data_IF_552153056979
#
_entry.id   IF_552153056979
#
_cell.length_a   1.000
_cell.length_b   1.000
_cell.length_c   1.000
_cell.angle_alpha   90.00
_cell.angle_beta   90.00
_cell.angle_gamma   90.00
#
_symmetry.space_group_name_H-M   'P 1'
#
loop_
_entity.id
_entity.type
_entity.pdbx_description
1 polymer ?
#
# COMPACT_ATOMS: atom_id res chain seq x y z
N UNK A 1 10.01 5.15 -11.69
CA UNK A 1 9.59 4.68 -10.39
C UNK A 1 8.14 4.25 -10.64
N UNK A 2 7.77 3.22 -9.88
CA UNK A 2 5.94 2.84 -9.50
C UNK A 2 5.66 3.45 -8.47
N UNK A 3 4.68 3.34 -8.10
CA UNK A 3 3.79 4.20 -7.11
C UNK A 3 2.43 2.86 -6.65
N UNK A 4 2.16 2.83 -5.50
CA UNK A 4 1.55 1.60 -4.99
C UNK A 4 0.56 1.83 -3.50
N UNK A 5 0.06 1.19 -3.55
CA UNK A 5 -0.70 1.25 -2.23
C UNK A 5 -1.38 -0.10 -1.48
N UNK A 6 -0.98 -0.35 -0.72
CA UNK A 6 -0.92 -1.81 -0.22
C UNK A 6 -1.81 -1.66 1.24
N UNK A 7 -2.90 -2.58 1.09
CA UNK A 7 -3.72 -2.64 2.75
C UNK A 7 -3.16 -3.82 3.32
N UNK A 8 -3.15 -3.31 4.89
CA UNK A 8 -3.19 -4.35 6.12
C UNK A 8 -4.09 -3.94 7.34
N UNK A 9 -4.32 -5.00 7.84
CA UNK A 9 -5.51 -4.93 8.97
C UNK A 9 -4.58 -4.28 10.44
N UNK A 10 -4.60 -3.32 10.84
CA UNK A 10 -4.27 -2.31 12.18
C UNK A 10 -4.09 -3.36 13.34
N UNK A 11 -5.11 -4.29 13.27
CA UNK A 11 -4.90 -4.98 14.63
C UNK A 11 -3.90 -6.54 14.25
N UNK A 12 -3.55 -6.47 13.18
CA UNK A 12 -3.07 -7.60 12.68
C UNK A 12 -1.46 -7.61 12.07
N UNK A 13 -1.31 -6.21 11.70
CA UNK A 13 -0.30 -5.74 10.99
C UNK A 13 -0.38 -4.13 11.06
N UNK A 14 0.28 -2.98 11.89
CA UNK A 14 -0.37 -1.84 11.32
C UNK A 14 1.33 -1.25 11.28
N UNK A 15 1.10 0.21 11.28
CA UNK A 15 1.38 0.88 10.96
C UNK A 15 3.24 1.23 11.69
N UNK A 16 2.77 0.94 12.84
CA UNK A 16 3.69 1.34 13.98
C UNK A 16 4.51 -0.26 14.05
N UNK A 17 3.68 -1.35 13.81
CA UNK A 17 4.50 -2.46 14.02
C UNK A 17 5.73 -2.42 12.68
N UNK A 18 5.31 -2.10 11.74
CA UNK A 18 6.38 -1.90 10.94
C UNK A 18 7.64 -1.63 10.94
N UNK A 19 6.96 0.09 11.70
CA UNK A 19 8.39 0.99 12.35
C UNK A 19 9.05 0.46 13.27
N UNK A 20 8.17 -0.77 14.26
CA UNK A 20 9.42 -0.91 15.42
C UNK A 20 10.16 -2.34 14.45
N UNK A 21 9.48 -2.95 13.88
CA UNK A 21 10.34 -3.86 12.79
C UNK A 21 11.51 -3.55 11.93
N UNK A 22 11.07 -2.30 11.05
CA UNK A 22 12.30 -1.72 10.53
C UNK A 22 12.23 -2.22 9.12
N UNK A 23 11.49 -3.09 8.58
CA UNK A 23 10.91 -4.30 7.47
C UNK A 23 10.02 -5.40 7.20
N UNK A 24 9.54 -5.23 6.64
CA UNK A 24 8.14 -6.81 6.66
C UNK A 24 8.54 -7.57 5.54
N UNK A 25 8.03 -8.41 5.24
CA UNK A 25 7.80 -9.59 4.56
C UNK A 25 6.37 -9.27 4.36
N UNK A 26 5.54 -8.83 2.99
CA UNK A 26 4.65 -8.49 2.79
C UNK A 26 4.32 -9.92 1.95
N UNK A 27 3.50 -10.66 2.58
CA UNK A 27 3.32 -12.29 2.24
C UNK A 27 2.11 -12.03 2.25
N UNK A 28 1.41 -13.47 2.45
CA UNK A 28 -0.40 -14.13 2.50
C UNK A 28 -1.27 -13.27 1.62
N UNK A 29 -0.20 -12.54 0.18
CA UNK A 29 -1.60 -12.12 -0.97
C UNK A 29 -1.80 -13.25 -1.90
N UNK A 30 -3.15 -13.50 -1.81
CA UNK A 30 -3.54 -14.60 -2.24
C UNK A 30 -4.64 -13.81 -3.18
N UNK A 31 -4.52 -12.73 -3.96
CA UNK A 31 -5.65 -12.79 -5.32
C UNK A 31 -4.69 -12.38 -6.46
N UNK A 32 -4.94 -12.50 -7.51
CA UNK A 32 -3.93 -12.95 -8.75
C UNK A 32 -3.55 -11.71 -8.84
N UNK A 33 -4.69 -10.49 -8.76
CA UNK A 33 -4.46 -8.40 -9.50
C UNK A 33 -3.15 -8.63 -8.62
N UNK A 34 -3.50 -8.53 -7.15
CA UNK A 34 -2.70 -8.43 -6.21
C UNK A 34 -1.22 -8.42 -6.54
N UNK A 35 -0.92 -9.95 -6.43
CA UNK A 35 0.54 -10.89 -6.87
C UNK A 35 0.65 -10.59 -8.11
N UNK A 36 -0.07 -10.01 -9.25
CA UNK A 36 0.76 -9.49 -10.44
C UNK A 36 1.65 -8.40 -9.85
N UNK A 37 0.66 -7.40 -9.25
CA UNK A 37 1.26 -5.88 -8.70
C UNK A 37 2.49 -6.47 -7.91
N UNK A 38 2.65 -7.22 -7.08
CA UNK A 38 3.79 -7.46 -6.30
C UNK A 38 4.90 -7.99 -7.21
N UNK A 39 4.57 -9.10 -8.39
CA UNK A 39 5.49 -9.08 -9.32
C UNK A 39 6.27 -7.93 -9.77
N UNK A 40 5.30 -7.05 -10.14
CA UNK A 40 6.00 -5.73 -11.08
C UNK A 40 6.81 -4.84 -10.20
N UNK A 41 6.51 -5.00 -8.68
CA UNK A 41 7.15 -4.19 -8.34
C UNK A 41 8.91 -4.15 -8.40
N UNK A 42 9.58 -2.99 -8.10
CA UNK A 42 10.78 -3.08 -8.52
C UNK A 42 11.77 -2.45 -6.88
N UNK A 43 12.55 -2.32 -6.48
CA UNK A 43 13.67 -2.04 -5.06
C UNK A 43 13.71 -0.65 -5.73
N UNK A 44 13.37 0.25 -4.78
CA UNK A 44 13.05 1.75 -4.79
C UNK A 44 11.57 2.08 -5.12
N UNK A 45 10.41 1.20 -5.83
CA UNK A 45 8.93 1.95 -5.92
C UNK A 45 8.43 2.19 -4.23
N UNK A 46 7.73 2.98 -4.28
CA UNK A 46 6.96 3.30 -3.42
C UNK A 46 5.40 2.86 -2.78
N UNK A 47 4.89 3.17 -1.61
CA UNK A 47 3.45 2.74 -1.76
C UNK A 47 3.05 3.26 -0.59
N UNK A 48 1.74 3.88 -0.87
CA UNK A 48 1.55 3.74 0.85
C UNK A 48 0.78 2.93 1.31
N UNK A 49 0.83 2.80 2.91
CA UNK A 49 0.36 1.94 3.58
C UNK A 49 -1.21 2.32 4.12
N UNK A 50 -1.84 1.63 4.24
CA UNK A 50 -3.46 1.81 4.14
C UNK A 50 -3.99 0.57 5.25
N UNK A 51 -4.27 1.22 6.49
CA UNK A 51 -4.96 0.76 7.40
C UNK A 51 -6.30 0.39 7.44
N UNK A 52 -6.38 -1.35 6.67
CA UNK A 52 -8.12 -1.81 6.11
C UNK A 52 -8.94 -2.11 7.52
N UNK A 53 -10.68 -2.47 7.41
CA UNK A 53 -10.89 -3.14 8.26
C UNK A 53 -11.70 -1.66 9.24
N UNK A 54 -10.15 -1.43 9.68
CA UNK A 54 -10.10 -0.84 11.11
C UNK A 54 -9.77 0.83 10.78
N UNK A 55 -10.22 1.48 11.13
CA UNK A 55 -9.44 3.20 10.64
C UNK A 55 -9.67 3.47 9.23
N UNK A 56 -9.81 2.76 8.34
CA UNK A 56 -9.67 2.80 6.56
C UNK A 56 -9.30 4.26 6.20
N UNK A 57 -8.03 4.03 6.46
CA UNK A 57 -7.13 5.45 6.05
C UNK A 57 -5.48 5.25 5.65
N UNK A 58 -5.20 6.04 5.12
CA UNK A 58 -3.76 5.82 4.72
C UNK A 58 -2.96 6.44 5.33
N UNK A 59 -1.87 5.93 5.95
CA UNK A 59 -0.91 6.21 7.06
C UNK A 59 0.18 6.54 7.22
N UNK A 60 0.94 5.94 6.22
CA UNK A 60 2.26 6.38 5.74
C UNK A 60 3.19 5.65 4.59
N UNK A 61 3.88 6.04 4.10
CA UNK A 61 4.40 5.95 2.81
C UNK A 61 5.78 4.77 3.20
N UNK A 62 5.61 3.40 2.53
CA UNK A 62 6.45 2.07 2.92
C UNK A 62 7.83 2.19 1.50
N UNK A 63 8.38 1.79 1.02
CA UNK A 63 9.47 1.78 0.12
C UNK A 63 9.59 0.07 -0.32
N UNK A 64 9.79 -0.23 -1.33
CA UNK A 64 9.91 -1.45 -1.91
C UNK A 64 11.71 -1.73 -1.46
N UNK A 65 12.39 -3.11 -0.28
CA UNK A 65 13.63 -3.27 -0.13
C UNK A 65 14.42 -4.27 -1.00
N UNK A 66 13.29 -5.34 -1.40
CA UNK A 66 13.30 -6.38 -1.88
C UNK A 66 12.32 -7.18 -2.87
N UNK A 67 12.48 -7.24 -4.36
CA UNK A 67 11.66 -7.50 -5.36
C UNK A 67 11.17 -9.05 -5.15
N UNK A 68 10.11 -9.17 -5.57
CA UNK A 68 9.44 -10.43 -5.27
C UNK A 68 9.94 -11.73 -5.28
N UNK A 69 9.94 -12.58 -4.28
CA UNK A 69 10.36 -14.02 -4.47
C UNK A 69 9.11 -14.94 -3.98
N UNK A 70 9.00 -16.22 -4.46
CA UNK A 70 7.69 -17.53 -4.27
C UNK A 70 7.75 -17.23 -3.00
N UNK A 71 6.13 -17.05 -2.24
CA UNK A 71 5.50 -16.74 -1.16
C UNK A 71 5.19 -18.74 -0.94
N UNK A 72 5.47 -18.95 0.01
CA UNK A 72 4.91 -20.77 -0.19
C UNK A 72 5.38 -21.47 -0.90
N UNK A 73 5.03 -23.09 -0.65
CA UNK A 73 5.00 -23.79 -1.94
C UNK A 73 4.62 -23.90 -3.07
N UNK A 74 3.14 -23.85 -2.66
CA UNK A 74 2.30 -24.11 -3.97
C UNK A 74 1.54 -22.65 -4.85
N UNK A 75 1.26 -23.17 -5.82
CA UNK A 75 0.93 -21.84 -6.57
C UNK A 75 2.02 -20.56 -7.11
N UNK A 76 1.52 -20.07 -7.65
CA UNK A 76 2.54 -18.99 -8.17
C UNK A 76 2.20 -17.45 -7.20
N UNK A 77 2.12 -17.73 -6.02
CA UNK A 77 2.04 -16.39 -4.80
C UNK A 77 3.86 -16.13 -4.51
N UNK A 78 3.76 -14.58 -4.02
CA UNK A 78 4.84 -14.00 -4.02
C UNK A 78 4.69 -12.95 -2.71
N UNK A 79 5.90 -12.88 -2.44
CA UNK A 79 5.68 -11.41 -1.36
C UNK A 79 7.12 -10.61 -1.91
N UNK A 80 7.04 -9.30 -1.24
CA UNK A 80 7.80 -8.48 -1.43
C UNK A 80 8.42 -7.88 -0.14
N UNK A 81 10.16 -7.42 -0.09
CA UNK A 81 9.96 -6.80 1.56
C UNK A 81 9.84 -5.33 1.44
N UNK A 82 9.67 -4.90 2.59
CA UNK A 82 9.13 -3.56 2.59
C UNK A 82 9.66 -2.69 3.48
N UNK A 83 9.97 -1.61 3.77
CA UNK A 83 10.74 -0.94 4.60
C UNK A 83 9.99 0.53 4.87
N UNK A 84 9.77 1.13 5.91
CA UNK A 84 9.29 2.38 6.31
C UNK A 84 9.91 3.32 5.72
N UNK A 85 9.16 4.15 5.35
CA UNK A 85 9.70 5.42 4.86
C UNK A 85 9.66 6.57 5.84
N UNK A 86 7.88 7.02 5.68
CA UNK A 86 7.64 7.61 6.83
C UNK A 86 6.32 8.62 6.59
N UNK A 87 5.96 8.46 8.42
CA UNK A 87 4.40 8.64 8.60
C UNK A 87 3.83 9.73 7.66
N UNK A 88 2.69 10.09 7.36
CA UNK A 88 1.99 11.07 6.85
C UNK A 88 1.80 11.73 7.79
N UNK A 89 1.89 13.14 7.43
CA UNK A 89 1.82 14.36 9.14
C UNK A 89 0.24 14.10 9.57
N UNK A 90 -0.94 13.75 8.42
CA UNK A 90 -2.39 13.80 8.74
C UNK A 90 -2.96 12.24 7.70
N UNK A 91 -3.26 11.48 8.74
CA UNK A 91 -3.70 10.00 8.12
C UNK A 91 -5.05 11.15 6.62
N UNK A 92 -5.17 10.13 6.10
CA UNK A 92 -5.86 10.40 4.85
C UNK A 92 -6.62 9.37 4.58
N UNK A 93 -8.21 9.37 5.25
CA UNK A 93 -9.13 8.76 5.26
C UNK A 93 -9.79 8.40 3.83
N UNK A 94 -10.58 7.07 4.04
CA UNK A 94 -11.55 6.69 2.65
C UNK A 94 -12.54 7.53 2.37
N UNK A 95 -13.22 8.00 3.30
CA UNK A 95 -14.33 9.22 3.60
C UNK A 95 -13.90 9.97 2.28
N UNK A 96 -12.10 10.79 2.62
CA UNK A 96 -11.66 12.07 2.24
C UNK A 96 -11.56 11.51 1.21
N UNK A 97 -11.13 10.50 0.34
CA UNK A 97 -10.21 9.93 -1.07
C UNK A 97 -11.66 10.40 -1.85
N UNK A 98 -13.04 9.23 -1.38
CA UNK A 98 -14.02 9.23 -2.05
C UNK A 98 -14.66 10.63 -2.30
N UNK A 99 -14.67 11.55 -1.26
CA UNK A 99 -14.94 13.02 -1.47
C UNK A 99 -14.19 13.77 -2.42
N UNK A 100 -13.30 13.50 -2.97
CA UNK A 100 -12.22 13.79 -3.50
C UNK A 100 -12.26 13.96 -5.15
N UNK A 101 -12.62 15.18 -6.01
CA UNK A 101 -12.99 14.48 -7.58
C UNK A 101 -11.63 13.95 -8.39
N UNK A 102 -10.36 14.48 -7.82
CA UNK A 102 -9.45 14.30 -8.82
C UNK A 102 -9.31 12.27 -7.92
N UNK A 103 -9.91 12.05 -7.12
CA UNK A 103 -9.66 10.76 -6.98
C UNK A 103 -10.39 9.55 -7.29
N UNK A 104 -11.19 10.32 -7.79
CA UNK A 104 -12.39 9.24 -8.15
C UNK A 104 -11.75 8.29 -9.05
N UNK A 105 -11.34 8.35 -9.67
CA UNK A 105 -10.64 7.03 -10.58
C UNK A 105 -9.10 6.01 -10.39
N UNK A 106 -9.34 6.81 -8.47
CA UNK A 106 -8.21 5.92 -8.48
C UNK A 106 -8.57 4.23 -7.77
N UNK A 107 -7.82 3.29 -8.11
CA UNK A 107 -7.70 1.75 -7.22
C UNK A 107 -8.40 1.54 -6.30
N UNK A 108 -8.30 2.23 -5.31
CA UNK A 108 -8.20 2.33 -3.96
C UNK A 108 -10.55 2.74 -3.75
N UNK A 109 -10.93 3.60 -4.96
CA UNK A 109 -11.53 3.65 -5.03
C UNK A 109 -12.49 2.70 -5.92
N UNK A 110 -12.37 2.49 -6.93
CA UNK A 110 -12.92 1.74 -7.60
C UNK A 110 -12.79 0.07 -7.74
N UNK A 111 -11.63 -0.37 -7.03
CA UNK A 111 -11.93 -2.01 -6.74
C UNK A 111 -11.30 -2.13 -4.92
N UNK A 112 -12.43 -1.67 -4.33
CA UNK A 112 -12.33 -1.79 -2.81
C UNK A 112 -11.69 -3.51 -2.23
N UNK A 113 -11.91 -4.32 -2.93
CA UNK A 113 -10.90 -5.88 -2.30
C UNK A 113 -10.10 -5.84 -3.01
N UNK A 114 -9.39 -4.85 -3.69
CA UNK A 114 -7.34 -5.26 -4.54
C UNK A 114 -6.77 -4.87 -2.67
N UNK A 115 -5.74 -6.00 -2.71
CA UNK A 115 -5.06 -5.71 -1.38
C UNK A 115 -3.97 -4.51 -1.77
N UNK A 116 -3.83 -5.03 -3.04
CA UNK A 116 -2.12 -3.97 -3.54
C UNK A 116 -2.67 -3.65 -5.07
N UNK A 117 -2.66 -2.24 -5.34
CA UNK A 117 -3.22 -1.24 -6.13
C UNK A 117 -2.12 -0.45 -6.84
N UNK A 118 -2.32 -0.28 -7.74
CA UNK A 118 -1.60 0.84 -8.54
C UNK A 118 -2.11 2.29 -8.61
N UNK A 119 -1.20 3.27 -7.87
CA UNK A 119 -1.72 4.67 -7.56
C UNK A 119 -0.90 5.22 -8.59
N UNK A 120 -1.19 6.11 -9.33
CA UNK A 120 -0.69 7.33 -10.51
C UNK A 120 0.16 8.36 -9.64
N UNK A 121 1.00 9.05 -10.18
CA UNK A 121 1.94 10.09 -10.04
C UNK A 121 0.80 10.78 -9.60
N UNK A 122 -0.62 11.71 -10.11
CA UNK A 122 -0.95 12.55 -9.98
C UNK A 122 -1.87 12.07 -8.89
N UNK A 123 -2.25 11.29 -8.53
CA UNK A 123 -2.92 10.58 -7.44
C UNK A 123 -1.93 10.58 -6.25
N UNK A 124 -0.84 10.14 -6.22
CA UNK A 124 0.13 10.28 -5.21
C UNK A 124 0.33 11.49 -4.24
N UNK A 125 0.40 12.60 -5.41
CA UNK A 125 0.70 14.08 -5.31
C UNK A 125 -0.66 14.52 -4.71
N UNK A 126 -1.80 13.97 -4.86
CA UNK A 126 -2.85 14.88 -4.74
C UNK A 126 -3.13 14.15 -2.84
N UNK A 127 -2.71 13.02 -2.79
CA UNK A 127 -2.91 11.88 -1.26
C UNK A 127 -2.05 12.91 -0.63
N UNK A 128 -0.83 13.49 -0.91
CA UNK A 128 0.29 14.11 -0.34
C UNK A 128 -0.34 15.27 -0.05
N UNK A 129 -0.68 16.17 -0.76
CA UNK A 129 -1.19 17.54 -0.27
C UNK A 129 -2.87 17.50 0.44
N UNK A 130 -3.33 16.25 0.65
CA UNK A 130 -4.20 15.86 1.87
C UNK A 130 -4.00 15.49 2.97
N UNK A 131 -2.75 14.83 3.33
CA UNK A 131 -2.10 14.45 4.44
C UNK A 131 -1.37 15.61 4.93
N UNK A 132 -0.54 17.28 4.48
CA UNK A 132 -0.93 18.00 4.37
C UNK A 132 1.04 18.32 4.23
N UNK A 133 1.35 17.16 3.50
CA UNK A 133 3.02 17.01 2.65
C UNK A 133 3.16 17.60 1.60
#
# INVERSE_FOLDING_TARGET
MALWLMKSEPDVFGWDDLVKDGKTEWDGVRNHTAALNLRSMKVGDRAFFYHSNIGLEIVGIMEVSREAKKDGEEGNWVSVEMKPVEKLPNPVTLKQVKAEPRLAAMELVKFSRLSVGKVSPEEWDVVLEMAGR
#
